data_IF_404274825305
#
_entry.id   IF_404274825305
#
_cell.length_a   1.000
_cell.length_b   1.000
_cell.length_c   1.000
_cell.angle_alpha   90.00
_cell.angle_beta   90.00
_cell.angle_gamma   90.00
#
_symmetry.space_group_name_H-M   'P 1'
#
loop_
_entity.id
_entity.type
_entity.pdbx_description
1 polymer ?
#
# COMPACT_ATOMS: atom_id res chain seq x y z
N UNK A 1 -2.69 25.52 7.46
CA UNK A 1 -2.65 24.95 8.69
C UNK A 1 -1.26 25.01 9.30
N UNK A 2 -1.53 24.57 10.98
CA UNK A 2 -0.43 25.38 11.76
C UNK A 2 1.05 24.52 11.36
N UNK A 3 0.86 22.86 11.07
CA UNK A 3 2.05 22.52 10.56
C UNK A 3 2.74 22.68 9.23
N UNK A 4 1.71 23.15 8.13
CA UNK A 4 2.60 23.84 6.75
C UNK A 4 3.13 24.93 6.87
N UNK A 5 2.48 25.66 8.13
CA UNK A 5 3.76 27.16 8.61
C UNK A 5 4.56 27.04 9.06
N UNK A 6 4.77 26.05 10.60
CA UNK A 6 6.19 25.54 10.70
C UNK A 6 6.98 24.87 9.79
N UNK A 7 6.69 24.38 8.63
CA UNK A 7 7.52 23.70 7.80
C UNK A 7 7.99 25.04 6.82
N UNK A 8 6.89 25.72 6.48
CA UNK A 8 7.55 27.00 5.63
C UNK A 8 8.26 27.87 6.44
N UNK A 9 7.93 28.31 7.28
CA UNK A 9 9.09 28.94 8.43
C UNK A 9 10.38 28.29 8.57
N UNK A 10 10.26 27.34 8.82
CA UNK A 10 11.45 26.55 8.82
C UNK A 10 12.65 26.85 7.64
N UNK A 11 11.95 26.11 6.47
CA UNK A 11 12.42 26.13 5.02
C UNK A 11 12.54 27.71 4.91
N UNK A 12 12.25 28.66 5.11
CA UNK A 12 12.57 30.01 4.97
C UNK A 12 14.18 30.41 5.27
N UNK A 13 13.90 29.83 7.04
CA UNK A 13 15.07 29.83 8.17
C UNK A 13 16.49 28.95 7.78
N UNK A 14 16.02 28.22 6.83
CA UNK A 14 17.38 26.95 5.94
C UNK A 14 17.60 27.47 4.82
N UNK A 15 16.76 29.11 4.11
CA UNK A 15 17.32 28.99 2.99
C UNK A 15 17.88 30.73 2.98
N UNK A 16 17.61 31.85 4.43
CA UNK A 16 17.91 32.39 4.08
C UNK A 16 19.09 32.49 5.06
N UNK A 17 19.94 33.69 5.59
CA UNK A 17 20.64 33.73 6.76
C UNK A 17 19.60 34.17 7.97
N UNK A 18 19.01 35.19 7.54
CA UNK A 18 18.40 35.61 8.79
C UNK A 18 16.79 36.57 7.81
N UNK A 19 15.87 36.46 8.45
CA UNK A 19 14.74 36.89 8.65
C UNK A 19 13.87 37.98 9.66
N UNK A 20 12.74 38.35 9.77
CA UNK A 20 11.87 38.96 10.64
C UNK A 20 10.42 38.66 11.17
N UNK A 21 10.25 38.87 12.51
CA UNK A 21 9.12 37.88 12.35
C UNK A 21 7.89 38.62 11.50
N UNK A 22 8.25 40.29 11.10
CA UNK A 22 7.04 41.34 10.48
C UNK A 22 7.06 40.34 8.82
N UNK A 23 7.92 40.33 8.19
CA UNK A 23 8.15 39.36 7.15
C UNK A 23 7.58 38.14 7.07
N UNK A 24 7.40 37.29 7.71
CA UNK A 24 7.13 35.90 8.38
C UNK A 24 5.87 35.90 8.37
N UNK A 25 5.64 37.48 9.26
CA UNK A 25 4.09 36.89 9.13
C UNK A 25 3.41 37.81 8.10
N UNK A 26 3.67 38.53 7.44
CA UNK A 26 2.99 39.02 6.20
C UNK A 26 3.26 37.85 4.88
N UNK A 27 3.92 37.06 4.64
CA UNK A 27 4.32 35.81 4.06
C UNK A 27 3.71 34.56 4.07
N UNK A 28 3.09 34.22 5.89
CA UNK A 28 2.31 33.35 6.04
C UNK A 28 0.64 34.15 6.20
N UNK A 29 0.51 35.37 6.24
CA UNK A 29 -0.68 36.13 6.37
C UNK A 29 -1.18 35.52 7.65
N UNK A 30 -0.35 36.16 8.83
CA UNK A 30 -0.83 35.75 10.46
C UNK A 30 0.12 36.78 11.09
N UNK A 31 -0.63 36.89 12.10
CA UNK A 31 0.21 38.16 13.09
C UNK A 31 1.64 37.95 13.77
N UNK A 32 2.57 38.54 13.85
CA UNK A 32 3.61 38.42 14.58
C UNK A 32 3.73 38.06 16.02
N UNK A 33 2.41 37.94 16.65
CA UNK A 33 2.39 36.94 17.96
C UNK A 33 2.40 35.39 17.86
N UNK A 34 1.74 35.12 16.28
CA UNK A 34 1.18 33.41 15.61
C UNK A 34 3.03 33.41 15.47
N UNK A 35 3.39 33.84 14.33
CA UNK A 35 5.09 33.57 14.24
C UNK A 35 5.92 33.77 15.35
N UNK A 36 5.88 34.21 16.60
CA UNK A 36 6.73 34.29 17.84
C UNK A 36 6.40 32.69 18.30
N UNK A 37 4.85 32.50 18.28
CA UNK A 37 4.19 30.94 19.00
C UNK A 37 5.04 29.52 18.56
N UNK A 38 5.45 30.33 16.55
CA UNK A 38 5.82 29.14 15.89
C UNK A 38 7.11 28.57 16.01
N UNK A 39 7.72 29.93 16.15
CA UNK A 39 9.33 30.11 16.73
C UNK A 39 9.57 29.49 17.77
N UNK A 40 8.73 29.53 18.86
CA UNK A 40 8.56 28.66 20.32
C UNK A 40 8.45 27.64 20.33
N UNK A 41 7.48 27.00 19.11
CA UNK A 41 7.44 25.70 18.89
C UNK A 41 8.57 24.98 18.12
N UNK A 42 9.19 25.29 17.55
CA UNK A 42 10.19 25.09 16.73
C UNK A 42 11.41 25.13 17.33
N UNK A 43 11.56 25.86 18.52
CA UNK A 43 12.59 25.87 19.43
C UNK A 43 12.51 24.16 20.47
N UNK A 44 11.15 24.18 20.92
CA UNK A 44 10.66 23.53 21.48
C UNK A 44 10.98 21.93 20.81
N UNK A 45 10.61 21.75 19.57
CA UNK A 45 11.24 20.56 18.75
C UNK A 45 12.82 20.75 18.43
N UNK A 46 13.23 21.33 19.27
CA UNK A 46 15.12 20.70 19.16
C UNK A 46 16.09 21.38 17.82
N UNK A 47 15.34 22.68 17.36
CA UNK A 47 15.37 23.33 16.29
C UNK A 47 16.10 24.63 17.18
N UNK A 48 17.77 24.91 17.27
CA UNK A 48 18.12 26.16 17.35
C UNK A 48 18.02 27.55 17.09
N UNK A 49 16.95 28.33 16.97
CA UNK A 49 16.47 29.69 16.66
C UNK A 49 17.09 30.30 17.40
N UNK A 50 17.88 30.93 17.22
CA UNK A 50 18.54 32.79 18.04
C UNK A 50 17.41 34.27 17.23
N UNK A 51 17.05 34.96 18.60
CA UNK A 51 16.17 35.90 17.98
C UNK A 51 17.18 36.85 18.11
N UNK A 52 17.10 37.89 17.53
CA UNK A 52 18.60 39.02 18.12
C UNK A 52 17.37 40.15 17.61
N UNK A 53 18.05 41.14 19.05
CA UNK A 53 16.80 42.74 18.78
C UNK A 53 17.74 43.42 18.03
N UNK A 54 17.47 44.74 17.79
CA UNK A 54 17.64 45.95 17.31
C UNK A 54 17.51 46.39 15.72
N UNK A 55 18.28 47.24 15.10
CA UNK A 55 17.90 47.48 13.94
C UNK A 55 18.61 46.66 12.75
N UNK A 56 19.55 46.00 13.53
CA UNK A 56 20.01 44.93 12.68
C UNK A 56 19.58 43.43 13.03
N UNK A 57 18.45 43.89 13.83
CA UNK A 57 17.98 42.51 14.24
C UNK A 57 17.06 41.61 13.56
N UNK A 58 16.81 39.94 13.88
CA UNK A 58 15.95 38.91 13.54
C UNK A 58 16.23 37.93 14.01
N UNK A 59 15.63 36.90 12.62
CA UNK A 59 15.14 35.61 13.26
C UNK A 59 16.13 34.67 12.18
N UNK A 60 16.89 33.73 12.86
CA UNK A 60 17.91 32.82 12.24
C UNK A 60 18.33 31.62 12.55
N UNK A 61 18.35 30.74 12.23
CA UNK A 61 19.41 29.36 12.85
C UNK A 61 20.56 29.46 13.24
N UNK A 62 21.06 29.11 14.39
CA UNK A 62 22.50 29.38 15.00
C UNK A 62 23.53 28.90 14.08
N UNK A 63 24.32 29.33 13.57
CA UNK A 63 25.65 29.30 12.94
C UNK A 63 25.96 28.16 13.34
N UNK A 64 26.36 27.30 12.53
CA UNK A 64 27.16 25.82 13.00
C UNK A 64 25.52 24.87 13.09
N UNK A 65 24.56 25.21 13.31
CA UNK A 65 23.42 24.28 12.99
C UNK A 65 23.20 24.05 11.22
N UNK A 66 24.11 22.85 11.24
CA UNK A 66 23.33 22.13 9.73
C UNK A 66 22.36 21.20 10.37
N UNK A 67 21.09 21.40 10.09
CA UNK A 67 20.25 20.14 10.29
C UNK A 67 20.91 19.27 9.70
N UNK A 68 21.32 17.73 10.45
CA UNK A 68 22.22 16.82 10.47
C UNK A 68 21.69 16.07 9.23
N UNK A 69 22.08 16.30 8.32
CA UNK A 69 21.87 15.70 6.72
C UNK A 69 22.36 14.09 7.23
N UNK A 70 22.82 14.30 8.50
CA UNK A 70 23.38 12.41 8.71
C UNK A 70 21.91 11.53 9.30
N UNK A 71 20.68 12.09 9.19
CA UNK A 71 19.45 11.20 9.68
C UNK A 71 18.79 10.18 8.62
N UNK A 72 19.34 10.78 7.06
CA UNK A 72 18.83 10.13 6.31
C UNK A 72 20.23 10.30 5.51
N UNK A 73 21.05 8.65 5.06
CA UNK A 73 22.24 8.35 3.99
C UNK A 73 21.64 8.63 2.80
N UNK A 74 22.76 8.42 1.57
CA UNK A 74 21.80 8.79 0.33
C UNK A 74 21.32 7.70 0.04
N UNK A 75 21.43 6.65 0.55
CA UNK A 75 21.06 5.28 0.17
C UNK A 75 19.45 5.11 0.97
N UNK A 76 19.20 5.68 2.56
CA UNK A 76 18.12 5.75 2.36
C UNK A 76 17.23 6.76 1.51
N UNK A 77 17.43 8.09 1.03
CA UNK A 77 17.08 8.51 0.27
C UNK A 77 16.43 7.75 -1.20
N UNK A 78 17.47 7.13 -1.40
CA UNK A 78 17.03 6.50 -2.91
C UNK A 78 16.02 6.15 -2.50
N UNK A 79 16.23 4.94 -1.37
CA UNK A 79 15.02 3.81 -0.77
C UNK A 79 13.50 4.58 -0.70
N UNK A 80 13.75 5.87 -0.22
CA UNK A 80 12.20 6.81 0.16
C UNK A 80 12.03 6.95 -1.20
N UNK A 81 12.70 7.57 -2.68
CA UNK A 81 12.39 8.26 -3.52
C UNK A 81 11.74 6.53 -4.39
N UNK A 82 12.25 5.72 -4.43
CA UNK A 82 12.16 4.02 -5.04
C UNK A 82 10.74 4.23 -4.73
N UNK A 83 10.43 4.24 -3.37
CA UNK A 83 9.12 3.94 -2.63
C UNK A 83 8.05 4.78 -3.27
N UNK A 84 8.21 6.07 -3.08
CA UNK A 84 7.34 7.08 -3.85
C UNK A 84 7.19 7.15 -5.32
N UNK A 85 8.24 6.33 -5.73
CA UNK A 85 8.31 6.32 -7.33
C UNK A 85 7.11 5.15 -7.54
N UNK A 86 7.71 3.83 -6.79
CA UNK A 86 6.09 3.20 -7.07
C UNK A 86 5.02 3.28 -6.74
N UNK A 87 4.02 4.52 -5.63
CA UNK A 87 2.93 5.10 -5.59
C UNK A 87 2.37 5.55 -6.99
N UNK A 88 3.39 6.60 -7.53
CA UNK A 88 3.14 6.87 -8.53
C UNK A 88 3.02 6.19 -10.05
N UNK A 89 3.50 5.19 -9.66
CA UNK A 89 3.43 3.63 -10.98
C UNK A 89 1.96 3.10 -11.55
N UNK A 90 0.93 3.55 -9.93
CA UNK A 90 -0.32 3.16 -9.81
C UNK A 90 -1.22 4.37 -9.82
N UNK A 91 -1.09 5.01 -9.15
CA UNK A 91 -2.26 6.84 -8.71
C UNK A 91 -2.23 7.31 -10.05
N UNK A 92 -0.96 7.64 -11.14
CA UNK A 92 -1.21 8.01 -11.97
C UNK A 92 -0.50 9.59 -11.68
N UNK A 93 -0.39 9.71 -10.13
CA UNK A 93 -0.31 10.98 -9.69
C UNK A 93 1.52 11.51 -10.45
N UNK A 94 1.84 12.46 -9.90
CA UNK A 94 3.21 12.75 -10.47
C UNK A 94 4.08 13.72 -8.87
N UNK A 95 3.32 12.87 -7.87
CA UNK A 95 4.25 13.29 -6.83
C UNK A 95 5.70 12.98 -6.35
N UNK A 96 6.32 12.06 -7.26
CA UNK A 96 7.78 11.95 -7.51
C UNK A 96 8.37 12.76 -8.19
N UNK A 97 7.45 13.27 -9.38
CA UNK A 97 8.16 13.98 -10.00
C UNK A 97 8.52 15.46 -9.39
N UNK A 98 7.33 15.66 -8.65
CA UNK A 98 7.32 17.01 -7.93
C UNK A 98 7.95 16.93 -7.09
N UNK A 99 7.63 16.12 -6.36
CA UNK A 99 9.09 16.22 -4.99
C UNK A 99 10.64 16.24 -5.41
N UNK A 100 11.18 15.21 -6.27
CA UNK A 100 12.04 15.51 -7.18
C UNK A 100 12.25 16.87 -8.04
N UNK A 101 11.89 17.81 -8.31
CA UNK A 101 11.68 19.29 -8.78
C UNK A 101 11.92 19.96 -7.75
N UNK A 102 11.16 20.08 -6.60
CA UNK A 102 11.35 20.35 -5.05
C UNK A 102 13.35 20.51 -4.66
N UNK A 103 13.51 18.95 -4.71
CA UNK A 103 14.50 18.41 -4.03
C UNK A 103 15.52 19.35 -5.08
N UNK A 104 15.89 18.89 -5.97
CA UNK A 104 16.86 18.69 -7.12
C UNK A 104 17.17 20.60 -7.18
N UNK A 105 16.01 21.22 -6.53
CA UNK A 105 16.12 22.99 -6.66
C UNK A 105 16.98 23.25 -5.46
N UNK A 106 16.72 22.49 -4.69
CA UNK A 106 17.74 22.60 -3.82
C UNK A 106 19.36 21.70 -3.42
N UNK A 107 19.68 21.20 -4.30
CA UNK A 107 21.33 20.01 -4.85
C UNK A 107 21.24 19.47 -5.41
N UNK A 108 22.08 19.61 -6.27
CA UNK A 108 22.14 18.75 -7.27
C UNK A 108 23.36 17.58 -7.20
N UNK A 109 23.45 17.58 -5.88
CA UNK A 109 24.65 16.29 -5.36
C UNK A 109 23.27 15.14 -5.58
N UNK A 110 22.44 14.74 -5.27
CA UNK A 110 21.61 13.64 -5.03
C UNK A 110 21.12 13.13 -6.04
N UNK A 111 20.80 13.54 -7.04
CA UNK A 111 20.12 12.98 -8.40
C UNK A 111 20.95 12.06 -9.14
N UNK A 112 22.61 12.03 -9.20
CA UNK A 112 23.17 10.90 -9.79
C UNK A 112 23.57 9.25 -9.38
N UNK A 113 22.45 8.57 -8.27
CA UNK A 113 22.50 7.29 -8.04
C UNK A 113 22.22 6.42 -9.14
N UNK A 114 22.43 6.05 -10.09
CA UNK A 114 21.75 4.41 -10.40
C UNK A 114 20.93 3.71 -9.32
N UNK A 115 19.33 4.54 -9.46
CA UNK A 115 18.59 3.07 -9.59
C UNK A 115 18.73 1.69 -9.37
N UNK A 116 19.37 1.23 -8.09
CA UNK A 116 19.31 -0.34 -8.66
C UNK A 116 18.16 -1.11 -8.26
N UNK A 117 17.10 -0.55 -7.56
CA UNK A 117 15.97 -1.42 -7.42
C UNK A 117 14.69 0.27 -8.12
N UNK A 118 13.71 -0.66 -8.72
CA UNK A 118 12.71 -0.16 -9.46
C UNK A 118 11.32 -0.76 -8.92
N UNK A 119 10.23 -0.32 -8.76
CA UNK A 119 9.00 -0.90 -8.29
C UNK A 119 8.18 -0.61 -8.68
N UNK A 120 7.96 -1.18 -10.02
CA UNK A 120 6.33 -0.66 -10.56
C UNK A 120 5.02 -1.62 -9.88
N UNK A 121 4.55 -0.78 -9.43
CA UNK A 121 3.10 -1.34 -8.21
C UNK A 121 1.85 -1.66 -9.50
N UNK A 122 2.44 -1.09 -10.93
CA UNK A 122 1.11 -0.96 -11.88
C UNK A 122 0.67 -2.76 -12.17
N UNK A 123 -0.44 -2.58 -12.48
CA UNK A 123 -1.01 -4.07 -13.22
C UNK A 123 -1.18 -3.88 -14.33
N UNK A 124 -1.79 -5.06 -15.54
CA UNK A 124 -2.95 -4.82 -16.16
C UNK A 124 -4.18 -3.78 -16.37
N UNK A 125 -4.22 -3.70 -15.13
CA UNK A 125 -5.66 -3.22 -14.42
C UNK A 125 -5.36 -1.59 -14.51
N UNK A 126 -4.12 -0.98 -15.06
CA UNK A 126 -3.73 0.21 -14.57
C UNK A 126 -4.86 1.81 -14.71
N UNK A 127 -5.52 1.19 -15.70
CA UNK A 127 -6.28 2.46 -16.20
C UNK A 127 -7.95 2.55 -15.38
N UNK A 128 -7.99 0.75 -14.96
CA UNK A 128 -9.20 1.04 -13.98
C UNK A 128 -9.05 0.89 -12.57
N UNK A 129 -7.45 0.75 -12.08
CA UNK A 129 -6.97 0.97 -10.73
C UNK A 129 -7.46 2.28 -10.27
N UNK A 130 -6.25 3.16 -10.80
CA UNK A 130 -5.34 4.27 -10.63
C UNK A 130 -7.54 5.51 -10.24
N UNK A 131 -8.31 5.38 -11.39
CA UNK A 131 -9.78 6.40 -10.94
C UNK A 131 -10.14 5.97 -9.56
N UNK A 132 -10.31 4.78 -9.34
CA UNK A 132 -10.45 4.04 -7.96
C UNK A 132 -9.81 4.22 -6.77
N UNK A 133 -8.51 3.93 -7.02
CA UNK A 133 -7.63 4.88 -6.06
C UNK A 133 -7.93 6.20 -5.80
N UNK A 134 -7.64 6.80 -6.49
CA UNK A 134 -7.72 8.39 -6.43
C UNK A 134 -9.41 8.42 -5.66
N UNK A 135 -10.46 8.26 -6.05
CA UNK A 135 -12.01 8.16 -5.62
C UNK A 135 -11.67 7.92 -4.20
N UNK A 136 -10.74 6.84 -3.45
CA UNK A 136 -10.81 6.16 -2.36
C UNK A 136 -10.39 7.03 -1.48
N UNK A 137 -9.30 7.87 -1.88
CA UNK A 137 -7.98 8.45 -1.15
C UNK A 137 -9.01 9.79 -0.42
N UNK A 138 -10.09 10.59 -2.15
CA UNK A 138 -10.81 11.60 -1.55
C UNK A 138 -11.82 11.10 -0.78
N UNK A 139 -12.38 9.94 -0.71
CA UNK A 139 -13.70 9.98 0.41
C UNK A 139 -12.93 9.26 1.82
N UNK A 140 -11.40 9.23 1.79
CA UNK A 140 -10.59 8.74 3.21
C UNK A 140 -10.42 10.35 3.92
N UNK A 141 -9.81 11.27 2.78
CA UNK A 141 -9.40 12.78 3.26
C UNK A 141 -10.58 13.35 3.81
N UNK A 142 -11.89 13.24 2.85
CA UNK A 142 -13.20 13.85 2.93
C UNK A 142 -13.85 13.59 4.40
N UNK A 143 -13.46 12.12 4.43
CA UNK A 143 -14.76 11.41 5.43
C UNK A 143 -16.12 10.94 5.10
N UNK A 144 -15.85 11.22 3.81
CA UNK A 144 -17.30 10.33 3.06
C UNK A 144 -17.19 8.70 3.14
N UNK A 145 -18.91 8.76 3.11
CA UNK A 145 -19.01 7.43 2.62
C UNK A 145 -18.46 6.68 1.40
N UNK A 146 -17.68 5.73 0.92
CA UNK A 146 -18.11 5.06 -0.24
C UNK A 146 -18.68 3.93 -0.62
N UNK A 147 -19.41 4.21 -1.92
CA UNK A 147 -20.18 3.57 -2.33
C UNK A 147 -20.00 2.55 -3.70
N UNK A 148 -19.63 1.18 -3.57
CA UNK A 148 -19.38 0.77 -4.91
C UNK A 148 -20.50 -0.74 -4.92
N UNK A 149 -19.91 -1.58 -6.79
CA UNK A 149 -21.08 -2.64 -6.61
C UNK A 149 -19.54 -3.40 -6.18
N UNK A 150 -19.99 -4.78 -5.10
CA UNK A 150 -18.67 -5.89 -4.86
C UNK A 150 -18.96 -7.38 -5.91
N UNK A 151 -18.25 -7.54 -6.24
CA UNK A 151 -18.60 -9.00 -6.83
C UNK A 151 -17.49 -10.33 -6.15
N UNK A 152 -18.51 -11.10 -5.40
CA UNK A 152 -17.46 -12.18 -4.40
C UNK A 152 -17.95 -13.27 -5.22
N UNK A 153 -17.17 -14.14 -4.66
CA UNK A 153 -17.51 -15.59 -4.60
C UNK A 153 -19.31 -15.95 -4.17
N UNK A 154 -19.43 -15.52 -3.10
CA UNK A 154 -21.14 -15.92 -3.24
C UNK A 154 -22.40 -14.72 -3.67
N UNK A 155 -21.46 -14.24 -4.77
CA UNK A 155 -22.21 -13.51 -5.79
C UNK A 155 -22.06 -11.96 -5.53
N UNK A 156 -22.79 -11.24 -5.89
CA UNK A 156 -22.99 -9.36 -6.24
C UNK A 156 -23.73 -8.85 -5.62
N UNK A 157 -23.39 -7.77 -4.97
CA UNK A 157 -24.15 -6.69 -4.19
C UNK A 157 -23.53 -5.22 -3.68
N UNK A 158 -24.50 -4.30 -3.71
CA UNK A 158 -23.86 -2.83 -3.48
C UNK A 158 -23.44 -2.97 -2.24
N UNK A 159 -22.39 -2.44 -1.60
CA UNK A 159 -21.51 -2.19 -0.46
C UNK A 159 -21.52 -0.57 -0.40
N UNK A 160 -22.11 -0.08 0.90
CA UNK A 160 -21.29 1.01 1.94
C UNK A 160 -20.50 0.94 2.96
N UNK A 161 -19.50 1.43 2.68
CA UNK A 161 -18.08 1.45 3.99
C UNK A 161 -17.60 3.15 4.13
N UNK A 162 -17.27 3.51 5.26
CA UNK A 162 -16.59 4.14 6.01
C UNK A 162 -15.18 3.75 5.32
N UNK A 163 -14.23 4.09 4.86
CA UNK A 163 -12.94 3.94 3.96
C UNK A 163 -12.35 4.30 5.21
N UNK A 164 -10.77 3.67 5.05
CA UNK A 164 -9.78 4.04 6.16
C UNK A 164 -8.21 3.88 5.68
N UNK A 165 -7.98 3.16 5.02
CA UNK A 165 -6.98 2.98 4.22
C UNK A 165 -6.95 2.31 2.89
N UNK A 166 -6.05 2.90 2.28
CA UNK A 166 -5.75 1.67 0.76
C UNK A 166 -4.84 1.33 0.94
N UNK A 167 -4.45 -0.29 0.66
CA UNK A 167 -3.78 -1.25 1.41
C UNK A 167 -3.04 -1.85 -0.12
N UNK A 168 -2.09 -2.36 -0.44
CA UNK A 168 -0.97 -3.28 -1.40
C UNK A 168 -0.77 -4.61 -0.38
N UNK A 169 -1.23 -5.40 -0.72
CA UNK A 169 -0.69 -7.01 -0.44
C UNK A 169 -1.11 -7.59 -1.33
N UNK A 170 -0.41 -8.86 -0.75
CA UNK A 170 -0.47 -9.99 -2.26
C UNK A 170 -0.66 -9.97 -3.03
N UNK A 171 0.71 -8.95 -3.53
CA UNK A 171 0.17 -8.35 -5.48
C UNK A 171 -1.03 -8.00 -6.04
N UNK A 172 -2.09 -7.03 -4.84
CA UNK A 172 -3.13 -6.51 -5.23
C UNK A 172 -3.38 -5.29 -4.53
N UNK A 173 -4.26 -4.66 -4.67
CA UNK A 173 -4.80 -3.26 -3.99
C UNK A 173 -6.14 -3.74 -3.40
N UNK A 174 -6.29 -3.01 -2.18
CA UNK A 174 -7.33 -3.61 -1.36
C UNK A 174 -7.81 -1.95 -0.85
N UNK A 175 -9.05 -1.55 -0.31
CA UNK A 175 -9.36 -0.48 1.04
C UNK A 175 -9.76 -1.30 1.77
N UNK A 176 -9.46 -1.12 3.26
CA UNK A 176 -10.03 -1.29 4.55
C UNK A 176 -10.96 -0.41 5.00
N UNK A 177 -11.89 -0.59 5.36
CA UNK A 177 -13.10 0.08 5.76
C UNK A 177 -13.98 -0.66 6.34
N UNK A 178 -14.88 0.34 7.30
CA UNK A 178 -16.03 -0.46 8.29
C UNK A 178 -17.32 -0.66 6.84
N UNK A 179 -17.66 -1.79 7.25
CA UNK A 179 -18.58 -2.36 5.90
C UNK A 179 -20.15 -1.83 7.21
N UNK A 180 -21.07 -0.53 6.30
CA UNK A 180 -22.57 -0.83 6.95
C UNK A 180 -23.41 -1.22 6.98
N UNK A 181 -23.46 -2.43 5.97
CA UNK A 181 -24.21 -3.76 5.52
C UNK A 181 -23.74 -5.21 6.82
N UNK A 182 -23.01 -5.01 6.71
CA UNK A 182 -21.92 -6.27 7.89
C UNK A 182 -21.91 -5.99 9.48
N UNK A 183 -21.26 -4.25 9.41
CA UNK A 183 -21.45 -4.06 10.99
C UNK A 183 -19.69 -4.31 11.26
N UNK A 184 -19.05 -4.55 10.44
CA UNK A 184 -17.93 -5.00 10.91
C UNK A 184 -16.38 -4.10 9.81
N UNK A 185 -15.29 -4.35 10.03
CA UNK A 185 -14.19 -3.92 9.40
C UNK A 185 -13.97 -4.97 8.28
N UNK A 186 -13.93 -4.83 7.13
CA UNK A 186 -13.56 -5.40 6.20
C UNK A 186 -12.47 -4.82 4.73
N UNK A 187 -11.78 -5.83 4.19
CA UNK A 187 -10.86 -5.56 3.16
C UNK A 187 -11.64 -6.06 2.28
N UNK A 188 -11.40 -5.17 0.93
CA UNK A 188 -12.04 -4.88 -0.10
C UNK A 188 -10.80 -4.85 -1.44
N UNK A 189 -11.26 -6.08 -1.94
CA UNK A 189 -10.09 -6.11 -3.27
C UNK A 189 -10.61 -5.22 -4.62
N UNK A 190 -9.53 -3.87 -4.97
CA UNK A 190 -10.22 -3.28 -5.60
C UNK A 190 -10.79 -3.21 -7.20
N UNK A 191 -10.21 -4.77 -7.68
CA UNK A 191 -10.54 -5.31 -9.13
C UNK A 191 -11.74 -6.44 -9.03
N UNK A 192 -12.14 -6.56 -7.68
CA UNK A 192 -13.87 -6.71 -7.55
C UNK A 192 -15.22 -5.64 -6.97
N UNK A 193 -13.90 -4.44 -7.31
CA UNK A 193 -14.99 -3.22 -6.79
C UNK A 193 -15.71 -2.60 -8.65
N UNK A 194 -16.72 -2.10 -8.84
CA UNK A 194 -17.38 -1.61 -10.05
C UNK A 194 -17.96 -0.27 -9.34
N UNK A 195 -18.50 0.52 -9.83
CA UNK A 195 -19.44 1.69 -10.13
C UNK A 195 -18.61 2.40 -8.42
N UNK A 196 -17.41 2.58 -8.33
CA UNK A 196 -16.65 3.19 -6.98
C UNK A 196 -17.03 4.75 -7.04
N UNK A 197 -17.89 5.30 -6.14
CA UNK A 197 -18.58 6.65 -5.80
C UNK A 197 -18.26 6.97 -4.34
N UNK A 198 -17.59 8.28 -4.82
CA UNK A 198 -17.63 8.77 -3.51
C UNK A 198 -19.01 9.64 -2.58
N UNK A 199 -19.78 9.30 -1.70
CA UNK A 199 -20.83 9.88 -1.26
C UNK A 199 -20.95 11.56 -0.97
N UNK A 200 -22.02 12.12 -0.65
CA UNK A 200 -21.67 13.49 0.60
C UNK A 200 -21.89 13.37 1.64
N UNK A 201 -22.21 12.11 2.09
CA UNK A 201 -22.35 11.94 3.68
C UNK A 201 -20.93 11.35 4.21
N UNK A 202 -20.99 12.58 5.17
CA UNK A 202 -19.64 12.36 6.23
C UNK A 202 -20.22 10.90 7.07
N UNK A 203 -18.79 10.48 7.49
CA UNK A 203 -18.92 9.94 8.40
C UNK A 203 -18.53 10.20 9.95
N UNK A 204 -18.42 9.44 10.98
CA UNK A 204 -17.30 10.06 12.35
C UNK A 204 -16.54 9.21 12.33
N UNK A 205 -14.82 9.18 12.68
CA UNK A 205 -14.05 8.33 12.99
C UNK A 205 -14.53 7.84 13.89
N UNK A 206 -14.07 6.14 13.85
CA UNK A 206 -14.23 5.69 14.86
C UNK A 206 -12.67 5.25 15.72
N UNK A 207 -12.49 4.62 16.45
CA UNK A 207 -10.96 3.88 16.95
C UNK A 207 -11.16 2.66 16.10
N UNK A 208 -10.17 3.28 15.03
CA UNK A 208 -9.37 2.19 14.10
C UNK A 208 -8.71 1.01 14.60
N UNK A 209 -9.00 -0.40 14.63
CA UNK A 209 -8.07 -1.08 14.99
C UNK A 209 -6.59 -0.83 13.27
N UNK A 210 -5.52 -0.83 13.80
CA UNK A 210 -4.65 -0.82 12.69
C UNK A 210 -5.00 -2.77 11.88
N UNK A 211 -5.21 -2.47 10.57
CA UNK A 211 -5.58 -3.59 9.69
C UNK A 211 -4.28 -4.67 10.01
N UNK A 212 -4.75 -5.47 10.35
CA UNK A 212 -4.11 -6.71 10.92
C UNK A 212 -4.06 -7.75 10.22
N UNK A 213 -3.44 -7.12 8.65
CA UNK A 213 -2.98 -7.68 7.59
C UNK A 213 -2.04 -8.92 8.02
N UNK A 214 -1.81 -9.62 8.86
CA UNK A 214 -1.31 -11.34 8.77
C UNK A 214 -2.03 -12.07 8.57
N UNK A 215 -1.24 -12.80 7.56
CA UNK A 215 -1.74 -14.23 7.16
C UNK A 215 -2.60 -15.08 7.72
N UNK A 216 -2.12 -15.20 9.33
CA UNK A 216 -3.32 -15.79 10.34
C UNK A 216 -4.70 -15.69 10.46
N UNK A 217 -4.97 -13.93 10.47
CA UNK A 217 -6.30 -13.41 10.69
C UNK A 217 -7.10 -13.17 9.75
N UNK A 218 -6.37 -12.94 8.79
CA UNK A 218 -6.89 -12.87 6.80
C UNK A 218 -6.92 -13.94 6.25
N UNK A 219 -6.14 -15.14 6.52
CA UNK A 219 -6.37 -16.24 6.33
C UNK A 219 -6.12 -17.47 7.71
N UNK A 220 -7.13 -17.91 8.41
CA UNK A 220 -7.13 -18.62 9.11
C UNK A 220 -6.93 -19.98 9.27
N UNK A 221 -5.47 -20.09 9.04
CA UNK A 221 -4.71 -21.78 8.61
C UNK A 221 -5.79 -23.11 9.11
N UNK A 222 -5.99 -24.24 8.36
CA UNK A 222 -6.41 -25.12 9.21
C UNK A 222 -6.36 -26.28 8.45
N UNK A 223 -6.57 -26.10 7.22
CA UNK A 223 -6.70 -27.05 6.11
C UNK A 223 -5.36 -28.15 6.07
N UNK A 224 -4.65 -29.19 6.14
CA UNK A 224 -3.44 -29.77 5.90
C UNK A 224 -3.65 -30.21 4.72
N UNK A 225 -2.60 -29.61 3.66
CA UNK A 225 -2.55 -30.10 2.35
C UNK A 225 -1.36 -31.21 2.17
N UNK A 226 -1.79 -32.45 1.45
CA UNK A 226 -0.87 -33.17 0.89
C UNK A 226 -1.03 -33.42 -0.33
N UNK A 227 0.19 -32.98 -1.20
CA UNK A 227 -0.18 -33.28 -2.69
C UNK A 227 1.46 -33.98 -3.50
N UNK A 228 1.29 -34.55 -4.40
CA UNK A 228 2.34 -35.25 -5.67
C UNK A 228 1.89 -34.04 -6.45
N UNK A 229 3.28 -33.66 -7.02
CA UNK A 229 3.22 -32.73 -8.13
C UNK A 229 4.58 -33.61 -9.51
N UNK A 230 4.33 -33.55 -10.44
CA UNK A 230 5.38 -33.74 -11.89
C UNK A 230 6.28 -32.69 -11.41
N UNK A 231 7.99 -33.27 -12.30
CA UNK A 231 9.11 -32.29 -11.70
C UNK A 231 9.08 -31.34 -12.62
N UNK A 232 8.80 -31.52 -13.58
CA UNK A 232 8.68 -29.89 -14.23
C UNK A 232 7.78 -28.89 -13.57
N UNK A 233 6.83 -28.91 -12.90
CA UNK A 233 5.77 -27.92 -12.04
C UNK A 233 6.84 -27.35 -10.61
N UNK A 234 8.05 -27.75 -10.70
CA UNK A 234 9.10 -27.50 -9.45
C UNK A 234 9.13 -26.02 -9.35
N UNK A 235 9.23 -24.99 -10.50
CA UNK A 235 9.57 -23.69 -10.55
C UNK A 235 8.36 -23.32 -10.09
N UNK A 236 7.18 -23.54 -10.20
CA UNK A 236 5.82 -22.65 -9.80
C UNK A 236 5.82 -23.11 -8.28
N UNK A 237 6.05 -24.04 -7.57
CA UNK A 237 6.06 -24.21 -6.17
C UNK A 237 7.07 -23.59 -5.48
N UNK A 238 8.72 -23.31 -5.98
CA UNK A 238 9.41 -22.76 -5.33
C UNK A 238 8.95 -21.44 -5.67
N UNK A 239 8.18 -21.09 -6.48
CA UNK A 239 7.99 -19.59 -6.64
C UNK A 239 6.90 -19.08 -5.89
N UNK A 240 5.90 -20.06 -5.53
CA UNK A 240 4.56 -19.77 -4.98
C UNK A 240 5.02 -19.72 -3.25
N UNK A 241 5.54 -21.43 -2.87
CA UNK A 241 5.80 -21.40 -1.63
C UNK A 241 7.32 -21.06 -1.24
N UNK A 242 8.31 -21.18 -1.97
CA UNK A 242 9.93 -21.41 -1.60
C UNK A 242 10.31 -23.01 -1.60
N UNK A 243 11.64 -22.81 -1.96
CA UNK A 243 12.46 -24.11 -1.81
C UNK A 243 12.26 -25.28 -1.42
N UNK A 244 11.37 -24.87 0.09
CA UNK A 244 11.87 -25.87 1.12
C UNK A 244 10.39 -26.47 1.33
N UNK A 245 9.12 -26.48 0.14
CA UNK A 245 7.84 -26.21 0.67
C UNK A 245 7.50 -28.39 0.03
N UNK A 246 8.57 -28.29 -0.20
CA UNK A 246 8.14 -30.08 -1.28
C UNK A 246 9.89 -30.92 -0.82
N UNK A 247 9.31 -32.02 -0.77
CA UNK A 247 10.15 -33.00 -0.79
C UNK A 247 10.21 -34.50 -2.05
N UNK A 248 11.73 -34.15 -2.84
CA UNK A 248 11.97 -35.29 -3.76
C UNK A 248 11.32 -36.68 -3.62
N UNK A 249 10.71 -37.90 -4.38
CA UNK A 249 10.22 -38.74 -4.33
C UNK A 249 11.35 -40.10 -4.66
N UNK A 250 11.35 -41.16 -4.74
CA UNK A 250 12.00 -41.90 -5.34
C UNK A 250 11.88 -41.93 -6.70
N UNK A 251 10.65 -42.17 -7.21
CA UNK A 251 9.64 -41.75 -8.62
C UNK A 251 10.03 -40.38 -9.39
N UNK A 252 10.44 -39.80 -8.86
CA UNK A 252 10.82 -38.05 -9.07
C UNK A 252 9.76 -37.26 -9.22
N UNK A 253 8.34 -37.39 -8.75
CA UNK A 253 7.54 -36.65 -7.95
C UNK A 253 8.33 -35.65 -7.07
N UNK A 254 7.25 -34.70 -6.88
CA UNK A 254 7.51 -33.67 -5.57
C UNK A 254 6.59 -33.88 -4.82
N UNK A 255 7.00 -34.77 -3.34
CA UNK A 255 5.37 -34.49 -2.24
C UNK A 255 5.62 -33.33 -1.83
N UNK A 256 4.56 -32.49 -2.22
CA UNK A 256 4.42 -31.27 -0.90
C UNK A 256 3.48 -31.02 0.07
N UNK A 257 3.73 -30.13 0.73
CA UNK A 257 2.75 -29.91 2.00
C UNK A 257 2.73 -28.78 2.55
N UNK A 258 1.46 -28.54 3.06
CA UNK A 258 1.51 -27.10 3.47
C UNK A 258 0.23 -26.97 3.67
N UNK A 259 -0.15 -25.76 4.92
CA UNK A 259 -1.62 -25.31 5.71
C UNK A 259 -1.88 -24.17 4.56
N UNK A 260 -3.42 -25.01 4.27
CA UNK A 260 -4.41 -24.02 3.17
C UNK A 260 -5.43 -23.14 4.39
N UNK A 261 -6.28 -22.32 3.62
CA UNK A 261 -6.96 -21.47 4.25
C UNK A 261 -8.93 -22.26 4.48
N UNK A 262 -8.83 -21.87 2.82
CA UNK A 262 -10.18 -22.25 2.31
C UNK A 262 -10.03 -23.35 0.88
N UNK A 263 -11.24 -24.31 1.56
CA UNK A 263 -11.16 -25.44 0.39
C UNK A 263 -10.96 -25.08 -0.70
N UNK A 264 -11.97 -24.29 -1.36
CA UNK A 264 -12.60 -23.95 -2.07
C UNK A 264 -11.07 -23.32 -3.52
N UNK A 265 -10.47 -22.43 -2.29
CA UNK A 265 -9.17 -21.41 -2.79
C UNK A 265 -8.05 -22.80 -3.46
N UNK A 266 -7.85 -24.15 -2.40
CA UNK A 266 -6.96 -25.11 -2.78
C UNK A 266 -7.55 -25.86 -3.95
N UNK A 267 -8.92 -26.19 -4.02
CA UNK A 267 -9.43 -27.19 -4.85
C UNK A 267 -9.29 -26.03 -6.50
N UNK A 268 -9.53 -25.00 -6.78
CA UNK A 268 -9.33 -24.33 -7.72
C UNK A 268 -7.32 -23.98 -7.93
N UNK A 269 -6.61 -23.95 -6.79
CA UNK A 269 -5.31 -23.77 -7.19
C UNK A 269 -4.66 -25.41 -7.35
N UNK A 270 -5.15 -26.50 -7.20
CA UNK A 270 -4.69 -27.68 -7.98
C UNK A 270 -5.24 -27.79 -9.22
N UNK A 271 -6.21 -27.89 -9.39
CA UNK A 271 -6.94 -27.56 -10.75
C UNK A 271 -5.66 -26.85 -12.09
N UNK A 272 -5.07 -25.94 -11.65
CA UNK A 272 -4.42 -25.12 -12.46
C UNK A 272 -2.85 -25.66 -12.73
N UNK A 273 -2.63 -26.83 -12.18
CA UNK A 273 -1.85 -27.56 -12.57
C UNK A 273 -2.29 -28.80 -13.58
N UNK A 274 -3.34 -29.01 -13.94
CA UNK A 274 -4.14 -29.86 -14.61
C UNK A 274 -3.65 -31.16 -14.02
N UNK A 275 -3.19 -32.22 -15.09
CA UNK A 275 -2.79 -33.89 -14.84
C UNK A 275 -1.89 -33.71 -13.80
N UNK A 276 -0.63 -32.58 -13.95
CA UNK A 276 0.64 -32.47 -13.00
C UNK A 276 0.76 -32.46 -11.82
N UNK A 277 -0.57 -32.55 -11.36
CA UNK A 277 -0.70 -32.56 -9.50
C UNK A 277 -1.94 -33.40 -8.95
N UNK A 278 -2.06 -34.38 -8.23
CA UNK A 278 -3.01 -35.31 -7.31
C UNK A 278 -2.36 -35.00 -6.31
N UNK A 279 -4.05 -34.11 -5.41
CA UNK A 279 -4.29 -33.86 -4.07
C UNK A 279 -4.19 -35.28 -3.49
N UNK A 280 -3.50 -35.38 -2.69
CA UNK A 280 -4.08 -36.94 -1.15
C UNK A 280 -4.34 -36.79 -0.22
N UNK A 281 -4.47 -35.46 0.60
CA UNK A 281 -5.24 -34.77 1.43
C UNK A 281 -5.33 -33.13 0.98
N UNK A 282 -6.62 -32.88 1.63
CA UNK A 282 -7.71 -33.43 2.32
C UNK A 282 -8.51 -34.63 1.08
N UNK A 283 -9.27 -35.66 1.60
CA UNK A 283 -10.15 -36.53 1.39
C UNK A 283 -11.30 -35.67 0.62
N UNK A 284 -11.82 -34.38 0.96
CA UNK A 284 -13.11 -33.96 0.86
C UNK A 284 -12.91 -33.13 -0.34
N UNK A 285 -11.70 -32.46 -0.40
CA UNK A 285 -11.16 -31.58 -1.70
C UNK A 285 -10.61 -32.43 -2.72
N UNK A 286 -9.93 -33.70 -2.71
CA UNK A 286 -9.66 -35.06 -3.59
C UNK A 286 -11.04 -35.16 -3.96
N UNK A 287 -12.37 -35.87 -3.44
CA UNK A 287 -13.13 -35.90 -3.79
C UNK A 287 -14.31 -35.07 -4.88
N UNK A 288 -14.16 -33.72 -4.38
CA UNK A 288 -14.41 -32.43 -4.94
C UNK A 288 -13.65 -32.33 -5.98
N UNK A 289 -12.44 -32.64 -6.45
CA UNK A 289 -11.36 -32.68 -7.58
C UNK A 289 -11.84 -33.74 -8.88
N UNK A 290 -12.56 -34.81 -8.32
CA UNK A 290 -12.59 -36.15 -9.10
C UNK A 290 -14.31 -35.67 -9.89
N UNK A 291 -15.36 -35.16 -8.97
CA UNK A 291 -16.18 -34.81 -9.14
C UNK A 291 -16.17 -33.72 -10.50
N UNK A 292 -15.47 -32.97 -10.53
CA UNK A 292 -14.81 -31.82 -10.98
C UNK A 292 -14.58 -32.16 -12.79
N UNK A 293 -13.25 -33.00 -12.32
CA UNK A 293 -12.54 -33.51 -13.53
C UNK A 293 -13.54 -34.87 -14.45
N UNK A 294 -14.64 -35.05 -13.63
CA UNK A 294 -15.93 -35.86 -14.48
C UNK A 294 -16.23 -35.09 -15.27
N UNK A 295 -17.21 -33.55 -14.75
CA UNK A 295 -18.14 -33.05 -15.20
C UNK A 295 -17.03 -31.78 -16.59
N UNK A 296 -15.88 -31.83 -16.15
CA UNK A 296 -15.17 -30.96 -17.43
C UNK A 296 -14.60 -32.33 -18.75
N UNK A 297 -15.00 -33.50 -18.18
CA UNK A 297 -14.87 -34.59 -19.36
C UNK A 297 -15.78 -34.81 -19.78
N UNK A 298 -17.21 -34.59 -19.42
CA UNK A 298 -18.50 -34.85 -19.94
C UNK A 298 -18.92 -33.42 -21.13
N UNK A 299 -17.91 -32.44 -20.66
CA UNK A 299 -18.29 -31.14 -21.37
C UNK A 299 -17.68 -31.12 -22.73
N UNK A 300 -16.60 -31.66 -22.60
CA UNK A 300 -15.53 -31.79 -23.24
C UNK A 300 -15.30 -33.04 -24.38
N UNK A 301 -16.48 -33.91 -23.82
CA UNK A 301 -16.62 -34.98 -24.79
C UNK A 301 -18.01 -35.08 -26.18
N UNK A 302 -18.70 -34.37 -25.66
CA UNK A 302 -19.73 -33.88 -26.74
C UNK A 302 -19.24 -33.06 -27.80
N UNK A 303 -18.48 -31.97 -27.56
CA UNK A 303 -17.72 -31.61 -28.55
C UNK A 303 -16.95 -32.42 -29.72
N UNK A 304 -16.83 -33.45 -29.22
CA UNK A 304 -15.64 -34.06 -30.23
C UNK A 304 -16.58 -35.98 -30.55
N UNK A 305 -17.84 -35.55 -31.03
CA UNK A 305 -18.93 -36.44 -31.60
C UNK A 305 -19.47 -35.37 -33.22
#
# INVERSE_FOLDING_TARGET
>A
MKIDRLIGILSVLLQQEKTTAPELAERFEVTKRTINRDIEDLCRAGIPIQTTRGAHGGISIMDGYRMDRTLLTSKDMQMILAGLRSLDSVSGSRYYGQLMEKISAGSSEFVSGRDSILIDLSSWYRDTLAPKIETIQSAIENRHILNFKYYSQTGEGSRRIEPYYVVFKWSSWYVWGWCLKRKDFRLFKLNRMDKVGESDAEFKCRSVPAPDLSTEKVFPGGIKVKALFAKDVKWRLVEEFGPECFKEQEDGKLLFTADYTDMENLVTWILTFGEKAELLEPKEARQRLAEIAKNMNDVYKEDLK
#
